data_IF_447595401954
#
_entry.id   IF_447595401954
#
_cell.length_a   1.000
_cell.length_b   1.000
_cell.length_c   1.000
_cell.angle_alpha   90.00
_cell.angle_beta   90.00
_cell.angle_gamma   90.00
#
_symmetry.space_group_name_H-M   'P 1'
#
loop_
_entity.id
_entity.type
_entity.pdbx_description
1 polymer ?
#
# COMPACT_ATOMS: atom_id res chain seq x y z
N UNK A 1 -17.55 5.28 2.00
CA UNK A 1 -16.60 6.78 2.36
C UNK A 1 -15.39 6.75 1.95
N UNK A 2 -15.27 7.89 0.68
CA UNK A 2 -13.74 7.67 -0.06
C UNK A 2 -13.09 8.59 0.81
N UNK A 3 -12.27 8.46 1.47
CA UNK A 3 -11.11 9.26 1.97
C UNK A 3 -9.59 9.97 0.79
N UNK A 4 -9.58 10.60 0.86
CA UNK A 4 -8.09 11.79 0.00
C UNK A 4 -7.46 12.05 0.72
N UNK A 5 -6.22 11.85 0.36
CA UNK A 5 -5.12 12.33 0.92
C UNK A 5 -4.10 12.59 0.14
N UNK A 6 -3.65 13.86 0.50
CA UNK A 6 -3.20 14.45 -0.32
C UNK A 6 -1.79 14.94 0.32
N UNK A 7 -0.67 14.99 -0.59
CA UNK A 7 0.89 15.32 0.25
C UNK A 7 1.39 16.49 0.46
N UNK A 8 1.49 16.97 1.01
CA UNK A 8 2.20 18.80 1.20
C UNK A 8 3.39 18.77 1.20
N UNK A 9 3.73 19.74 0.52
CA UNK A 9 5.13 20.27 0.28
C UNK A 9 5.76 21.15 1.66
N UNK A 10 6.29 20.76 2.31
CA UNK A 10 6.30 22.13 3.20
C UNK A 10 7.21 23.12 2.54
N UNK A 11 7.37 24.55 2.57
CA UNK A 11 8.21 25.61 1.61
C UNK A 11 9.03 25.39 2.43
N UNK A 12 9.56 25.48 3.68
CA UNK A 12 10.72 25.54 4.33
C UNK A 12 11.62 24.58 5.09
N UNK A 13 11.48 23.38 4.66
CA UNK A 13 12.26 22.38 4.96
C UNK A 13 12.53 20.97 4.44
N UNK A 14 13.92 21.63 3.20
CA UNK A 14 15.03 20.24 2.66
C UNK A 14 14.28 19.52 2.76
N UNK A 15 13.80 18.44 2.32
CA UNK A 15 13.12 16.84 2.13
C UNK A 15 12.27 16.46 3.46
N UNK A 16 11.58 17.21 3.91
CA UNK A 16 10.21 16.68 4.00
C UNK A 16 9.09 16.71 3.83
N UNK A 17 8.39 15.36 3.72
CA UNK A 17 7.08 15.33 3.14
C UNK A 17 5.76 14.91 4.02
N UNK A 18 4.66 15.04 4.18
CA UNK A 18 3.81 14.73 5.21
C UNK A 18 3.02 14.54 4.53
N UNK A 19 1.83 13.00 4.41
CA UNK A 19 0.82 12.66 4.50
C UNK A 19 -0.10 13.31 5.65
N UNK A 20 -1.20 14.08 4.92
CA UNK A 20 -2.55 14.11 5.34
C UNK A 20 -3.99 13.21 4.76
N UNK A 21 -4.25 13.30 5.93
CA UNK A 21 -5.93 12.56 5.35
C UNK A 21 -6.67 14.00 5.40
N UNK A 22 -7.51 13.67 4.40
CA UNK A 22 -8.52 14.62 4.10
C UNK A 22 -9.63 14.04 3.98
N UNK A 23 -10.94 14.49 4.80
CA UNK A 23 -12.07 13.65 5.29
C UNK A 23 -12.71 15.15 4.79
N UNK A 24 -13.28 15.15 3.96
CA UNK A 24 -14.70 16.05 3.78
C UNK A 24 -14.11 17.11 3.12
N UNK A 25 -12.90 17.59 2.67
CA UNK A 25 -12.05 18.63 2.90
C UNK A 25 -11.66 19.33 3.73
N UNK A 26 -11.74 18.93 4.96
CA UNK A 26 -11.17 19.33 6.02
C UNK A 26 -9.48 18.20 6.40
N UNK A 27 -8.70 18.46 6.77
CA UNK A 27 -7.42 18.33 7.21
C UNK A 27 -7.69 17.67 8.96
N UNK A 28 -8.03 16.82 9.31
CA UNK A 28 -7.88 15.83 10.60
C UNK A 28 -6.83 16.18 10.96
N UNK A 29 -6.51 15.90 12.21
CA UNK A 29 -4.85 16.15 12.85
C UNK A 29 -4.03 15.18 12.76
N UNK A 30 -4.30 14.26 11.90
CA UNK A 30 -3.70 13.04 11.53
C UNK A 30 -2.20 13.38 10.57
N UNK A 31 -0.56 13.52 11.28
CA UNK A 31 -0.09 13.55 10.01
C UNK A 31 0.71 12.24 9.98
N UNK A 32 1.60 11.88 8.89
CA UNK A 32 2.23 10.84 8.97
C UNK A 32 3.52 11.33 7.85
N UNK A 33 4.69 10.79 8.64
CA UNK A 33 5.78 11.55 7.93
C UNK A 33 6.45 10.21 7.07
N UNK A 34 6.68 10.95 6.00
CA UNK A 34 7.20 10.18 4.90
C UNK A 34 8.59 10.02 4.57
N UNK A 35 9.29 8.59 4.37
CA UNK A 35 10.67 8.70 4.07
C UNK A 35 10.82 8.95 2.70
N UNK A 36 11.71 9.78 2.55
CA UNK A 36 12.30 10.21 1.53
C UNK A 36 13.72 9.15 0.44
N UNK A 37 13.22 8.52 -0.48
CA UNK A 37 14.71 7.47 -0.98
C UNK A 37 15.50 8.62 -1.98
N UNK A 38 16.27 9.14 -1.67
CA UNK A 38 16.96 9.74 -2.99
C UNK A 38 16.24 11.01 -3.66
N UNK A 39 15.07 11.81 -3.17
CA UNK A 39 14.33 12.61 -4.23
C UNK A 39 13.60 11.91 -4.94
N UNK A 40 13.67 10.30 -5.33
CA UNK A 40 13.12 9.67 -6.80
C UNK A 40 11.45 9.04 -5.96
N UNK A 41 11.44 8.79 -4.69
CA UNK A 41 10.24 8.07 -4.23
C UNK A 41 9.77 8.25 -2.59
N UNK A 42 9.07 8.14 -2.18
CA UNK A 42 8.26 8.76 -0.84
C UNK A 42 7.61 6.90 -0.12
N UNK A 43 8.27 6.92 1.03
CA UNK A 43 7.84 5.19 1.36
C UNK A 43 7.07 5.64 2.46
N UNK A 44 6.71 5.06 2.80
CA UNK A 44 5.50 4.96 3.97
C UNK A 44 5.46 3.46 4.83
N UNK A 45 5.15 3.91 6.19
CA UNK A 45 5.22 2.44 7.22
C UNK A 45 3.94 2.09 7.45
N UNK A 46 3.29 1.09 6.91
CA UNK A 46 1.86 0.81 7.49
C UNK A 46 1.76 -0.11 8.36
N UNK A 47 0.67 -0.55 8.79
CA UNK A 47 0.39 -2.16 9.46
C UNK A 47 -0.92 -2.12 9.01
N UNK A 48 -1.28 -3.55 8.37
CA UNK A 48 -2.42 -3.83 7.86
C UNK A 48 -3.29 -5.12 8.63
N UNK A 49 -4.61 -4.89 9.25
CA UNK A 49 -5.05 -6.15 9.90
C UNK A 49 -5.05 -5.98 11.61
N UNK A 50 -5.54 -6.77 12.20
CA UNK A 50 -5.43 -7.17 13.60
C UNK A 50 -5.69 -8.62 13.76
N UNK A 51 -4.60 -9.05 14.82
CA UNK A 51 -3.06 -7.85 15.10
C UNK A 51 -2.60 -7.30 13.96
N UNK A 52 -1.86 -6.04 14.44
CA UNK A 52 -1.32 -5.35 13.61
C UNK A 52 -0.13 -6.27 12.08
N UNK A 53 -0.14 -6.17 11.31
CA UNK A 53 1.30 -6.57 10.32
C UNK A 53 1.92 -5.63 9.76
N UNK A 54 2.91 -5.23 9.77
CA UNK A 54 3.91 -4.13 9.05
C UNK A 54 4.54 -4.67 8.06
N UNK A 55 4.25 -3.14 7.14
CA UNK A 55 4.49 -3.25 5.90
C UNK A 55 4.94 -2.17 5.15
N UNK A 56 6.14 -2.13 4.35
CA UNK A 56 6.52 -0.99 4.02
C UNK A 56 6.21 -0.95 2.64
N UNK A 57 5.95 0.31 2.12
CA UNK A 57 4.60 0.73 0.44
C UNK A 57 5.57 1.66 -0.16
N UNK A 58 5.06 2.00 -1.58
CA UNK A 58 6.27 2.64 -2.07
C UNK A 58 4.30 3.74 -2.05
N UNK A 59 4.38 4.89 -2.11
CA UNK A 59 3.55 6.26 -2.34
C UNK A 59 3.53 6.24 -4.03
N UNK A 60 2.69 6.28 -4.70
CA UNK A 60 3.00 6.79 -5.72
C UNK A 60 1.32 6.93 -6.83
N UNK A 61 1.38 8.18 -6.76
CA UNK A 61 0.63 8.98 -7.67
C UNK A 61 -0.28 8.92 -9.02
N UNK A 62 0.74 7.84 -9.70
CA UNK A 62 0.66 7.23 -11.33
C UNK A 62 -0.34 6.68 -11.53
N UNK A 63 -0.98 5.49 -10.17
CA UNK A 63 -1.84 4.48 -10.64
C UNK A 63 -2.51 4.14 -9.72
N UNK A 64 -4.25 3.47 -9.91
CA UNK A 64 -5.47 3.34 -9.40
C UNK A 64 -5.34 2.81 -7.65
N UNK A 65 -4.43 1.31 -8.04
CA UNK A 65 -4.19 0.57 -7.25
C UNK A 65 -3.55 0.12 -5.77
N UNK A 66 -3.75 -0.19 -4.59
CA UNK A 66 -3.66 -0.42 -3.75
C UNK A 66 -3.44 -2.16 -3.65
N UNK A 67 -2.08 -2.25 -3.74
CA UNK A 67 -1.31 -4.23 -3.70
C UNK A 67 -0.49 -4.27 -2.53
N UNK A 68 -0.67 -5.38 -2.13
CA UNK A 68 0.64 -5.91 -1.71
C UNK A 68 1.23 -7.00 -1.63
N UNK A 69 2.28 -7.57 -1.44
CA UNK A 69 2.68 -9.12 -1.57
C UNK A 69 1.55 -10.16 -0.27
N UNK A 70 1.01 -11.20 -1.15
CA UNK A 70 0.35 -12.19 -0.31
C UNK A 70 1.56 -13.24 0.46
N UNK A 71 1.03 -13.65 1.63
CA UNK A 71 1.57 -14.80 2.30
C UNK A 71 1.30 -16.06 1.47
N UNK A 72 0.56 -15.60 0.62
CA UNK A 72 0.11 -16.98 -0.31
C UNK A 72 0.91 -17.16 -1.60
N UNK A 73 1.89 -16.01 -1.68
CA UNK A 73 2.52 -16.17 -3.12
C UNK A 73 3.83 -17.08 -3.05
N UNK A 74 3.75 -17.59 -4.29
CA UNK A 74 4.70 -18.73 -4.33
C UNK A 74 6.02 -17.88 -5.02
N UNK A 75 7.53 -18.57 -4.76
CA UNK A 75 8.67 -18.52 -5.07
C UNK A 75 9.35 -19.26 -6.13
N UNK A 76 9.27 -18.58 -7.66
CA UNK A 76 9.75 -19.11 -8.38
C UNK A 76 10.97 -18.87 -9.15
N UNK A 77 11.73 -19.09 -9.73
CA UNK A 77 12.90 -19.12 -10.83
C UNK A 77 12.65 -18.08 -11.43
N UNK A 78 12.34 -16.43 -11.73
CA UNK A 78 12.00 -15.74 -12.30
C UNK A 78 10.23 -14.65 -12.28
N UNK A 79 10.05 -15.46 -11.41
CA UNK A 79 8.47 -14.68 -10.70
C UNK A 79 8.61 -14.42 -9.19
N UNK A 80 7.95 -13.79 -8.78
CA UNK A 80 8.09 -13.36 -6.77
C UNK A 80 8.54 -12.41 -6.39
N UNK A 81 9.43 -11.78 -6.77
CA UNK A 81 10.76 -11.00 -6.71
C UNK A 81 10.13 -10.27 -5.30
N UNK A 82 8.94 -9.68 -5.67
CA UNK A 82 8.12 -8.96 -4.20
C UNK A 82 7.98 -10.28 -2.95
N UNK A 83 7.57 -10.90 -3.22
CA UNK A 83 7.50 -12.20 -2.29
C UNK A 83 9.07 -12.08 -1.48
N UNK A 84 9.39 -12.26 -1.90
CA UNK A 84 11.08 -12.68 -1.76
C UNK A 84 11.77 -12.17 -0.82
N UNK A 85 11.30 -10.54 -0.82
CA UNK A 85 12.30 -8.97 -0.77
C UNK A 85 11.74 -8.33 0.38
N UNK A 86 10.09 -8.33 -0.04
CA UNK A 86 9.21 -7.67 1.24
C UNK A 86 8.46 -8.64 2.16
N UNK A 87 8.15 -7.46 3.20
CA UNK A 87 7.28 -8.03 4.23
C UNK A 87 5.56 -8.78 3.84
N UNK A 88 5.15 -9.80 3.91
CA UNK A 88 4.02 -10.45 3.01
C UNK A 88 2.76 -10.12 4.15
N UNK A 89 1.92 -9.47 3.51
CA UNK A 89 0.24 -9.70 4.61
C UNK A 89 -0.22 -11.28 4.35
N UNK A 90 -0.61 -11.52 5.61
CA UNK A 90 -1.45 -13.01 5.99
C UNK A 90 -2.91 -12.48 6.41
N UNK A 91 -3.96 -13.05 5.29
CA UNK A 91 -5.31 -12.88 5.64
C UNK A 91 -5.26 -13.53 7.02
N UNK A 92 -4.83 -14.73 6.89
CA UNK A 92 -5.09 -15.83 7.77
C UNK A 92 -5.13 -15.29 9.56
N UNK A 93 -4.09 -14.77 9.76
CA UNK A 93 -3.60 -14.05 10.86
C UNK A 93 -4.37 -12.88 11.24
N UNK A 94 -5.04 -12.31 10.62
CA UNK A 94 -5.70 -10.86 10.44
C UNK A 94 -7.74 -11.43 11.13
N UNK A 95 -7.47 -11.13 12.35
CA UNK A 95 -9.18 -11.21 12.72
C UNK A 95 -10.24 -10.25 12.26
N UNK A 96 -9.58 -9.24 11.40
CA UNK A 96 -10.20 -7.79 10.74
C UNK A 96 -10.27 -8.19 9.13
N UNK A 97 -9.73 -8.90 8.43
CA UNK A 97 -9.57 -9.18 7.14
C UNK A 97 -11.11 -10.24 6.94
N UNK A 98 -11.43 -9.44 5.50
CA UNK A 98 -12.44 -10.21 5.22
C UNK A 98 -12.26 -10.17 3.77
N UNK A 99 -12.58 -11.54 3.00
CA UNK A 99 -12.43 -11.71 1.84
C UNK A 99 -12.90 -11.18 0.84
N UNK A 100 -12.82 -10.36 -0.47
CA UNK A 100 -13.62 -10.22 -1.63
C UNK A 100 -13.67 -11.09 -2.12
N UNK A 101 -12.12 -11.37 -2.64
CA UNK A 101 -11.86 -12.60 -3.48
C UNK A 101 -12.29 -12.54 -5.19
N UNK A 102 -12.43 -11.27 -5.21
CA UNK A 102 -12.58 -10.78 -6.80
C UNK A 102 -11.34 -10.52 -7.49
N UNK A 103 -10.82 -11.62 -8.30
CA UNK A 103 -9.36 -11.60 -8.83
C UNK A 103 -9.34 -10.88 -9.36
N UNK A 104 -7.76 -10.29 -9.65
CA UNK A 104 -7.10 -9.12 -10.24
C UNK A 104 -5.96 -8.99 -10.79
N UNK A 105 -5.88 -8.96 -11.70
CA UNK A 105 -4.93 -8.96 -12.94
C UNK A 105 -4.67 -7.54 -13.34
N UNK A 106 -3.10 -7.08 -13.79
CA UNK A 106 -2.58 -6.01 -13.83
C UNK A 106 -1.23 -6.29 -14.91
N UNK A 107 -1.48 -5.80 -15.70
CA UNK A 107 -0.41 -6.04 -16.93
C UNK A 107 0.34 -4.87 -16.95
N UNK A 108 1.38 -5.38 -16.74
CA UNK A 108 2.56 -4.06 -16.91
C UNK A 108 3.24 -3.92 -17.99
N UNK A 109 4.46 -3.17 -18.40
CA UNK A 109 5.42 -3.06 -19.82
C UNK A 109 6.17 -4.19 -19.01
N UNK A 110 6.75 -4.74 -18.22
CA UNK A 110 7.54 -5.49 -17.57
C UNK A 110 6.99 -7.18 -17.03
N UNK A 111 5.81 -7.41 -17.39
CA UNK A 111 5.28 -8.17 -16.88
C UNK A 111 3.62 -8.03 -15.79
N UNK A 112 3.26 -9.25 -15.48
CA UNK A 112 2.14 -9.68 -14.91
C UNK A 112 2.15 -9.64 -13.46
N UNK A 113 0.83 -9.27 -12.95
CA UNK A 113 0.59 -9.16 -11.43
C UNK A 113 -0.53 -9.14 -11.74
N UNK A 114 -0.90 -10.67 -10.67
CA UNK A 114 -2.08 -11.17 -10.38
C UNK A 114 -2.19 -11.59 -8.84
N UNK A 115 -3.79 -11.45 -8.31
CA UNK A 115 -3.45 -11.88 -6.98
C UNK A 115 -5.11 -12.08 -7.07
N UNK A 116 -5.59 -11.61 -5.68
CA UNK A 116 -7.18 -11.55 -5.62
C UNK A 116 -7.50 -9.83 -4.26
N UNK A 117 -8.79 -9.66 -3.91
CA UNK A 117 -8.43 -8.25 -3.76
C UNK A 117 -9.32 -8.97 -2.18
N UNK A 118 -8.97 -8.30 -1.12
CA UNK A 118 -9.13 -8.11 0.20
C UNK A 118 -9.85 -7.13 1.09
N UNK A 119 -10.17 -7.18 1.98
CA UNK A 119 -10.36 -5.78 2.79
C UNK A 119 -10.40 -5.87 4.14
N UNK A 120 -9.24 -4.95 4.51
CA UNK A 120 -8.70 -5.25 6.22
C UNK A 120 -8.61 -3.54 6.65
N UNK A 121 -8.35 -3.73 8.32
CA UNK A 121 -7.91 -2.65 8.73
C UNK A 121 -6.36 -1.89 8.18
N UNK A 122 -6.40 -0.63 7.65
CA UNK A 122 -5.20 -0.10 7.75
C UNK A 122 -4.70 1.19 8.76
N UNK A 123 -3.27 1.03 8.72
CA UNK A 123 -3.60 2.40 10.03
C UNK A 123 -1.63 2.73 9.40
N UNK A 124 -1.73 3.97 9.56
CA UNK A 124 0.12 4.83 8.79
C UNK A 124 0.15 5.50 9.61
N UNK A 125 1.37 5.15 9.92
CA UNK A 125 2.61 6.01 10.96
C UNK A 125 1.86 5.77 12.45
N UNK A 126 2.18 4.71 12.90
CA UNK A 126 1.59 4.03 13.86
C UNK A 126 0.17 4.15 14.61
N UNK A 127 -0.34 4.76 13.81
CA UNK A 127 -2.27 5.04 14.41
C UNK A 127 -2.35 6.57 13.78
N UNK A 128 -1.83 7.11 13.33
CA UNK A 128 -1.63 8.48 13.45
C UNK A 128 -3.34 8.47 12.16
N UNK A 129 -3.00 7.73 11.49
CA UNK A 129 -3.97 7.51 10.35
C UNK A 129 -4.63 6.02 10.52
N UNK A 130 -6.53 5.92 10.52
CA UNK A 130 -6.52 4.57 10.91
C UNK A 130 -7.56 4.54 9.54
N UNK A 131 -7.81 3.33 8.69
CA UNK A 131 -8.88 3.09 8.23
C UNK A 131 -9.26 1.84 8.16
N UNK A 132 -10.79 2.12 8.55
CA UNK A 132 -11.32 0.45 8.38
C UNK A 132 -11.41 0.19 7.63
N UNK A 133 -10.98 -1.17 6.69
CA UNK A 133 -11.99 -1.89 5.93
C UNK A 133 -11.74 -1.19 4.56
N UNK A 134 -10.63 -0.99 3.98
CA UNK A 134 -9.82 -0.46 3.02
C UNK A 134 -9.46 -1.68 2.19
N UNK A 135 -10.29 -1.56 0.80
CA UNK A 135 -9.74 -2.56 -0.42
C UNK A 135 -8.67 -2.78 -0.78
N UNK A 136 -8.38 -3.86 -0.58
CA UNK A 136 -6.43 -4.05 -1.64
C UNK A 136 -6.52 -5.22 -2.06
N UNK A 137 -5.53 -5.67 -2.86
CA UNK A 137 -5.08 -6.66 -3.86
C UNK A 137 -4.34 -7.64 -3.19
N UNK A 138 -4.17 -8.52 -2.46
CA UNK A 138 -3.46 -9.58 -2.21
C UNK A 138 -2.62 -10.41 -3.27
N UNK A 139 -1.26 -10.10 -3.72
CA UNK A 139 -0.42 -10.67 -4.67
C UNK A 139 -0.28 -11.75 -4.42
N UNK A 140 -0.49 -12.97 -5.62
CA UNK A 140 -0.26 -14.23 -5.17
C UNK A 140 0.98 -14.48 -6.43
N UNK A 141 1.00 -14.04 -7.40
CA UNK A 141 1.95 -14.17 -8.97
C UNK A 141 2.39 -12.99 -9.01
N UNK A 142 3.29 -12.85 -9.44
CA UNK A 142 4.31 -12.00 -10.32
C UNK A 142 5.24 -11.98 -11.48
N UNK A 143 4.87 -11.94 -12.70
CA UNK A 143 5.91 -12.62 -13.66
C UNK A 143 6.93 -11.06 -14.07
N UNK A 144 7.77 -11.44 -14.51
CA UNK A 144 9.01 -10.02 -14.96
C UNK A 144 9.46 -9.60 -13.45
N UNK A 145 9.42 -8.37 -14.01
CA UNK A 145 10.61 -7.47 -13.05
C UNK A 145 9.84 -6.03 -12.37
N UNK A 146 8.82 -5.99 -11.90
CA UNK A 146 7.99 -5.14 -11.23
C UNK A 146 9.49 -4.54 -9.78
N UNK A 147 9.61 -3.64 -9.74
CA UNK A 147 10.59 -2.67 -8.74
C UNK A 147 9.50 -2.56 -8.49
N UNK A 148 9.48 -2.53 -6.83
CA UNK A 148 8.42 -1.83 -5.61
C UNK A 148 7.05 -2.26 -5.44
N UNK A 149 6.58 -2.25 -4.21
CA UNK A 149 5.26 -2.26 -3.93
C UNK A 149 5.02 -0.94 -4.12
N UNK A 150 3.59 -1.30 -4.86
CA UNK A 150 2.65 0.55 -5.43
C UNK A 150 1.42 0.42 -4.36
N UNK A 151 1.39 1.91 -3.59
CA UNK A 151 0.31 2.13 -3.45
C UNK A 151 -0.14 3.32 -4.60
N UNK A 152 -1.25 3.94 -4.30
CA UNK A 152 -1.86 4.83 -5.10
C UNK A 152 -3.16 5.17 -4.57
N UNK A 153 -3.55 6.67 -4.28
CA UNK A 153 -4.21 7.20 -3.97
C UNK A 153 -5.42 8.14 -5.17
N UNK A 154 -6.33 7.54 -5.66
CA UNK A 154 -6.77 7.69 -6.80
C UNK A 154 -7.55 9.30 -6.86
N UNK A 155 -7.32 10.17 -6.91
CA UNK A 155 -7.26 11.63 -7.49
C UNK A 155 -9.08 11.01 -7.84
N UNK A 156 -10.30 11.16 -7.67
CA UNK A 156 -11.36 11.56 -8.59
C UNK A 156 -12.75 11.88 -7.69
#
# INVERSE_FOLDING_TARGET
MKFTYTLLFGANALHKMEMRAVENGEFPDGRSELFNFYDIQYIANITLGSPAQDLTVLLDTTFADFWVPSSKCEHSIGSGFACLNHNRYNSDLSLSSREDGREMTLLTSQGTISGFQTLDNLSLDYGNLKQNQITFAEITQQSGVPSWVLIQFLSS
#
